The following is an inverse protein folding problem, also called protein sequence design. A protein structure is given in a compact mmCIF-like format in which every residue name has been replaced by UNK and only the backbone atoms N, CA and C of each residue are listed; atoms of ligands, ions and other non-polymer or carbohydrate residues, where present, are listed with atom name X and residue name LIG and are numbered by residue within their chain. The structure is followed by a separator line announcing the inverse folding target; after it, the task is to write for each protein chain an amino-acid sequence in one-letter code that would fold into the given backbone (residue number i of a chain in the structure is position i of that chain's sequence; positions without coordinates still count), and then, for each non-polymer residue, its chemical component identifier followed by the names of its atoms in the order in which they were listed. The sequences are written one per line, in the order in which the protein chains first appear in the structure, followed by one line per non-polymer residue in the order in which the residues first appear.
data_IF_596522084784
#
_entry.id   IF_596522084784
#
_cell.length_a   1.000
_cell.length_b   1.000
_cell.length_c   1.000
_cell.angle_alpha   90.00
_cell.angle_beta   90.00
_cell.angle_gamma   90.00
#
_symmetry.space_group_name_H-M   'P 1'
#
loop_
_entity.id
_entity.type
_entity.pdbx_description
1 polymer ?
#
# COMPACT_ATOMS: atom_id res chain seq x y z
N UNK A 1 -3.65 1.39 -9.59
CA UNK A 1 -4.60 0.45 -8.85
C UNK A 1 -4.46 0.98 -7.55
N UNK A 2 -5.55 1.40 -6.99
CA UNK A 2 -5.63 1.44 -5.52
C UNK A 2 -5.32 -0.14 -4.60
N UNK A 3 -4.33 0.15 -3.37
CA UNK A 3 -3.46 -0.47 -3.28
C UNK A 3 -5.00 -0.91 -1.76
N UNK A 4 -5.78 -2.46 -1.41
CA UNK A 4 -6.77 -2.37 -0.61
C UNK A 4 -6.13 -2.80 1.19
N UNK A 5 -6.53 -2.58 1.81
CA UNK A 5 -6.40 -3.04 3.14
C UNK A 5 -5.88 -4.56 3.54
N UNK A 6 -7.03 -5.58 2.82
CA UNK A 6 -6.69 -6.67 2.58
C UNK A 6 -5.52 -7.41 1.88
N UNK A 7 -5.27 -6.26 0.61
CA UNK A 7 -3.75 -6.90 0.63
C UNK A 7 -2.83 -6.75 1.31
N UNK A 8 -2.54 -5.64 2.22
CA UNK A 8 -1.41 -5.27 3.20
C UNK A 8 -1.52 -6.38 3.96
N UNK A 9 -2.67 -7.06 4.76
CA UNK A 9 -2.49 -7.88 5.46
C UNK A 9 -1.89 -9.19 4.82
N UNK A 10 -2.19 -9.56 3.50
CA UNK A 10 -1.73 -10.35 3.07
C UNK A 10 -0.43 -10.55 2.89
N UNK A 11 0.22 -9.32 2.61
CA UNK A 11 1.88 -9.46 2.75
C UNK A 11 2.68 -9.24 3.98
N UNK A 12 1.49 -8.65 4.46
CA UNK A 12 2.00 -8.62 6.22
C UNK A 12 2.38 -10.26 6.92
N UNK A 13 1.34 -10.79 6.53
CA UNK A 13 0.95 -12.48 7.08
C UNK A 13 2.22 -13.30 5.91
N UNK A 14 2.13 -12.48 4.92
CA UNK A 14 3.55 -13.50 3.69
C UNK A 14 5.18 -13.22 4.54
N UNK A 15 4.98 -11.91 5.18
CA UNK A 15 6.66 -11.65 5.52
C UNK A 15 6.24 -12.37 7.27
N UNK A 16 5.65 -12.44 7.57
CA UNK A 16 5.73 -13.34 8.81
C UNK A 16 5.85 -15.15 8.59
N UNK A 17 5.55 -15.48 7.61
CA UNK A 17 5.31 -17.09 7.60
C UNK A 17 6.89 -16.93 6.54
N UNK A 18 7.42 -16.07 5.76
CA UNK A 18 9.06 -15.73 5.34
C UNK A 18 10.35 -16.14 6.55
N UNK A 19 9.58 -14.94 7.31
CA UNK A 19 10.46 -15.63 9.17
C UNK A 19 10.53 -16.42 9.83
N UNK A 20 9.40 -16.85 9.76
CA UNK A 20 9.01 -18.00 10.25
C UNK A 20 10.14 -19.58 9.71
N UNK A 21 10.41 -19.07 8.67
CA UNK A 21 11.12 -20.25 7.98
C UNK A 21 10.59 -20.15 6.62
N UNK A 22 9.35 -20.03 5.90
CA UNK A 22 8.86 -20.56 4.99
C UNK A 22 9.78 -20.26 3.53
N UNK A 23 9.66 -21.28 2.87
CA UNK A 23 10.97 -20.84 1.33
C UNK A 23 10.01 -19.68 0.51
N UNK A 24 9.24 -20.12 -0.02
CA UNK A 24 8.28 -19.15 -1.16
C UNK A 24 7.23 -18.71 -0.38
N UNK A 25 6.12 -17.39 -0.62
CA UNK A 25 5.21 -17.26 -0.73
C UNK A 25 4.68 -16.62 -1.46
N UNK A 26 2.98 -17.03 -1.23
CA UNK A 26 2.40 -16.55 -2.95
C UNK A 26 1.70 -14.91 -2.31
N UNK A 27 1.67 -14.18 -2.96
CA UNK A 27 1.05 -12.71 -2.42
C UNK A 27 0.04 -12.84 -3.56
N UNK A 28 -1.68 -12.56 -3.52
CA UNK A 28 -2.41 -11.87 -4.57
C UNK A 28 -3.06 -10.97 -4.15
N UNK A 29 -2.24 -9.70 -5.59
CA UNK A 29 -2.74 -8.81 -5.39
C UNK A 29 -4.22 -7.90 -6.67
N UNK A 30 -4.41 -9.44 -6.86
CA UNK A 30 -5.75 -9.28 -7.77
C UNK A 30 -6.31 -10.36 -8.32
N UNK A 31 -7.69 -10.93 -9.22
CA UNK A 31 -8.54 -11.37 -9.49
C UNK A 31 -7.43 -12.64 -10.23
N UNK A 32 -6.42 -12.15 -11.11
CA UNK A 32 -5.37 -13.20 -12.14
C UNK A 32 -3.98 -12.45 -11.86
N UNK A 33 -3.58 -11.76 -10.50
CA UNK A 33 -2.45 -11.48 -10.03
C UNK A 33 -1.72 -12.07 -9.01
N UNK A 34 -1.27 -12.73 -9.12
CA UNK A 34 -0.38 -13.38 -7.71
C UNK A 34 1.11 -13.27 -8.35
N UNK A 35 1.86 -13.06 -7.21
CA UNK A 35 3.54 -13.02 -7.55
C UNK A 35 3.74 -13.90 -6.30
N UNK A 36 4.91 -14.74 -6.38
CA UNK A 36 5.65 -15.58 -5.73
C UNK A 36 6.73 -15.00 -5.41
N UNK A 37 7.19 -14.80 -3.82
CA UNK A 37 8.34 -14.04 -2.96
C UNK A 37 8.92 -15.42 -2.29
N UNK A 38 9.95 -15.08 -2.74
CA UNK A 38 11.22 -16.02 -2.05
C UNK A 38 11.95 -15.25 -0.67
N UNK A 39 12.78 -16.17 0.16
CA UNK A 39 13.05 -15.66 1.36
C UNK A 39 14.42 -14.55 1.23
N UNK A 40 14.97 -14.94 -0.25
CA UNK A 40 15.60 -13.72 -0.13
C UNK A 40 15.00 -12.68 -0.51
N UNK A 41 13.83 -12.36 -1.55
CA UNK A 41 13.18 -11.16 -1.55
C UNK A 41 12.55 -10.75 -0.30
N UNK A 42 12.59 -11.10 0.78
CA UNK A 42 12.23 -10.67 2.13
C UNK A 42 12.32 -9.08 2.64
N UNK A 43 13.89 -8.55 1.92
CA UNK A 43 13.81 -7.00 2.03
C UNK A 43 12.87 -6.09 1.13
N UNK A 44 12.63 -6.80 -0.13
CA UNK A 44 11.96 -6.33 -1.31
C UNK A 44 10.30 -6.37 -0.70
N UNK A 45 9.91 -7.39 -0.05
CA UNK A 45 8.65 -6.93 0.78
C UNK A 45 8.85 -6.37 1.91
N UNK A 46 9.22 -6.22 2.54
CA UNK A 46 9.31 -5.03 3.99
C UNK A 46 8.98 -3.63 2.84
N UNK A 47 9.65 -3.35 1.73
CA UNK A 47 9.93 -2.10 1.35
C UNK A 47 8.52 -2.15 0.64
N UNK A 48 7.79 -3.07 -0.10
CA UNK A 48 6.94 -3.35 -1.15
C UNK A 48 5.40 -2.56 -0.03
N UNK A 49 5.46 -3.32 1.16
CA UNK A 49 4.58 -3.35 2.47
C UNK A 49 4.63 -1.65 3.34
N UNK A 50 5.52 -1.03 2.80
CA UNK A 50 6.00 0.21 3.53
C UNK A 50 4.94 1.05 2.19
N UNK A 51 5.35 1.22 0.93
CA UNK A 51 4.82 1.94 0.04
C UNK A 51 3.59 1.43 -0.27
N UNK A 52 2.72 0.25 0.18
CA UNK A 52 1.54 -0.17 -0.09
C UNK A 52 1.39 1.11 1.56
N UNK A 53 1.46 0.97 2.06
CA UNK A 53 0.80 1.52 3.30
C UNK A 53 1.19 3.37 3.32
N UNK A 54 1.98 3.75 2.34
CA UNK A 54 1.71 4.71 1.95
C UNK A 54 0.79 5.76 1.03
N UNK A 55 0.79 4.97 0.22
CA UNK A 55 -0.30 4.66 -0.86
C UNK A 55 -1.83 5.15 -0.20
N UNK A 56 -1.88 3.55 0.70
CA UNK A 56 -3.26 3.91 1.33
C UNK A 56 -3.76 5.14 2.28
N UNK A 57 -2.56 5.72 2.81
CA UNK A 57 -2.60 6.85 3.74
C UNK A 57 -3.11 7.80 2.71
N UNK A 58 -2.31 7.94 1.55
CA UNK A 58 -2.42 9.03 0.43
C UNK A 58 -4.20 8.73 0.17
N UNK A 59 -4.10 7.87 -0.48
CA UNK A 59 -5.23 7.50 -0.81
C UNK A 59 -6.90 7.79 -0.02
N UNK A 60 -6.07 7.76 1.07
CA UNK A 60 -7.40 8.30 2.40
C UNK A 60 -7.37 10.04 2.71
N UNK A 61 -6.15 9.97 2.62
CA UNK A 61 -6.13 11.79 2.46
C UNK A 61 -6.39 12.61 1.51
N UNK A 62 -6.58 12.34 0.17
CA UNK A 62 -7.02 12.60 -0.62
C UNK A 62 -8.04 13.55 -1.12
N UNK A 63 -8.82 13.69 0.28
CA UNK A 63 -10.48 14.60 0.51
C UNK A 63 -10.11 15.67 1.32
N UNK A 64 -8.60 15.99 1.96
CA UNK A 64 -8.95 17.29 2.53
C UNK A 64 -8.87 18.28 1.31
N UNK A 65 -9.64 18.75 0.68
CA UNK A 65 -9.58 20.03 -0.50
C UNK A 65 -10.00 20.99 1.09
N UNK A 66 -8.50 21.73 1.27
CA UNK A 66 -8.83 22.81 1.71
C UNK A 66 -9.27 23.76 1.38
N UNK A 67 -10.78 24.11 1.30
CA UNK A 67 -11.42 25.06 0.80
C UNK A 67 -10.65 26.70 1.23
N UNK A 68 -9.75 27.06 0.40
CA UNK A 68 -9.51 28.50 0.72
C UNK A 68 -10.62 29.44 -0.49
N UNK A 69 -11.66 29.37 -0.01
CA UNK A 69 -12.64 30.80 -1.00
C UNK A 69 -12.25 31.76 -0.23
N UNK A 70 -11.03 32.65 -1.02
CA UNK A 70 -10.89 33.70 -0.77
C UNK A 70 -11.38 34.56 -2.06
N UNK A 71 -13.16 34.59 -1.70
CA UNK A 71 -13.49 35.76 -2.29
C UNK A 71 -12.58 36.54 -2.82
N UNK A 72 -13.43 37.14 -4.21
CA UNK A 72 -13.40 38.39 -5.03
C UNK A 72 -13.54 39.93 -4.61
N UNK A 73 -12.52 40.40 -4.04
CA UNK A 73 -13.25 41.77 -3.62
C UNK A 73 -12.78 42.45 -4.73
N UNK A 74 -13.51 43.18 -6.10
CA UNK A 74 -13.45 44.11 -6.46
C UNK A 74 -13.97 45.40 -5.90
N UNK A 75 -12.80 46.42 -6.28
CA UNK A 75 -13.43 47.94 -5.50
C UNK A 75 -11.92 48.64 -4.68
N UNK A 76 -11.20 49.89 -5.25
CA UNK A 76 -12.14 50.99 -5.79
C UNK A 76 -11.46 51.34 -6.54
#
# INVERSE_FOLDING_TARGET
MAYTQAQLDQVEQAIVDLARGERVVEVRFGPNDTTRYATAELPQLIALRDTMRAEIIAAGQGKRIRGYRLRHSRGF
#
